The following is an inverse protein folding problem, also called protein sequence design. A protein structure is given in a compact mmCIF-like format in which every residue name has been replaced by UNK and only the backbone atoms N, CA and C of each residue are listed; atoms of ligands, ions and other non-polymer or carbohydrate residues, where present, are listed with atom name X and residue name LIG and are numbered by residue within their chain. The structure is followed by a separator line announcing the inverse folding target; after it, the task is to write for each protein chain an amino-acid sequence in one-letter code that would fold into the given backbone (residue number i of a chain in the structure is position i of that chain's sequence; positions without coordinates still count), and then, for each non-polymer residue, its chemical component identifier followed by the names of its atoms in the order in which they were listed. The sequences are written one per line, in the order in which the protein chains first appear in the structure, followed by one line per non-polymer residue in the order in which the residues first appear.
data_IF_863743291549
#
_entry.id   IF_863743291549
#
_cell.length_a   1.000
_cell.length_b   1.000
_cell.length_c   1.000
_cell.angle_alpha   90.00
_cell.angle_beta   90.00
_cell.angle_gamma   90.00
#
_symmetry.space_group_name_H-M   'P 1'
#
loop_
_entity.id
_entity.type
_entity.pdbx_description
1 polymer ?
#
# COMPACT_ATOMS: atom_id res chain seq x y z
N UNK A 1 14.35 -23.86 2.69
CA UNK A 1 13.65 -24.69 3.80
C UNK A 1 12.32 -24.98 2.89
N UNK A 2 12.04 -25.84 2.71
CA UNK A 2 10.48 -26.09 2.40
C UNK A 2 9.49 -26.52 3.94
N UNK A 3 8.66 -25.61 3.99
CA UNK A 3 7.70 -25.67 4.82
C UNK A 3 7.21 -26.68 4.98
N UNK A 4 6.95 -27.77 6.10
CA UNK A 4 6.50 -28.98 6.81
C UNK A 4 5.20 -28.85 6.58
N UNK A 5 4.47 -29.54 6.19
CA UNK A 5 3.08 -29.25 6.56
C UNK A 5 2.79 -30.59 7.48
N UNK A 6 1.93 -30.23 8.13
CA UNK A 6 0.77 -30.99 9.28
C UNK A 6 -1.04 -31.10 9.11
N UNK A 7 -1.22 -31.80 9.54
CA UNK A 7 -2.92 -31.77 9.82
C UNK A 7 -3.36 -30.99 10.38
N UNK A 8 -2.43 -30.70 11.64
CA UNK A 8 -2.81 -29.58 12.34
C UNK A 8 -2.21 -28.09 12.21
N UNK A 9 -1.23 -27.94 11.11
CA UNK A 9 -0.55 -26.46 10.73
C UNK A 9 -1.89 -26.27 9.44
N UNK A 10 -2.19 -27.17 8.62
CA UNK A 10 -3.15 -26.84 7.53
C UNK A 10 -4.42 -26.30 8.25
N UNK A 11 -4.97 -27.00 9.27
CA UNK A 11 -6.52 -26.78 9.54
C UNK A 11 -6.25 -25.23 10.55
N UNK A 12 -5.11 -25.16 10.86
CA UNK A 12 -4.51 -23.82 11.40
C UNK A 12 -4.75 -22.82 10.51
N UNK A 13 -3.84 -22.64 9.25
CA UNK A 13 -4.17 -21.92 8.45
C UNK A 13 -5.57 -21.84 7.84
N UNK A 14 -6.09 -22.75 7.52
CA UNK A 14 -7.44 -22.99 6.97
C UNK A 14 -8.86 -22.11 8.08
N UNK A 15 -8.20 -21.96 9.07
CA UNK A 15 -8.71 -21.66 10.20
C UNK A 15 -8.73 -20.15 10.28
N UNK A 16 -7.67 -19.46 10.17
CA UNK A 16 -6.67 -18.29 10.08
C UNK A 16 -7.84 -17.43 10.51
N UNK A 17 -8.85 -17.28 9.00
CA UNK A 17 -9.54 -16.13 8.81
C UNK A 17 -10.76 -15.83 9.41
N UNK A 18 -11.33 -17.14 10.66
CA UNK A 18 -11.95 -16.20 12.06
C UNK A 18 -11.61 -15.28 12.51
N UNK A 19 -9.93 -15.28 13.38
CA UNK A 19 -9.31 -14.46 13.91
C UNK A 19 -8.70 -13.00 13.27
N UNK A 20 -8.73 -13.23 12.19
CA UNK A 20 -8.53 -12.19 11.17
C UNK A 20 -10.29 -11.17 10.92
N UNK A 21 -11.09 -12.33 10.67
CA UNK A 21 -12.32 -11.40 10.32
C UNK A 21 -12.86 -10.61 11.76
N UNK A 22 -12.61 -11.33 13.40
CA UNK A 22 -12.87 -10.57 14.60
C UNK A 22 -11.85 -9.60 14.66
N UNK A 23 -10.56 -9.61 13.92
CA UNK A 23 -10.18 -8.28 14.66
C UNK A 23 -10.66 -7.04 13.35
N UNK A 24 -10.86 -7.78 12.38
CA UNK A 24 -11.59 -6.75 11.12
C UNK A 24 -13.04 -6.49 11.41
N UNK A 25 -13.16 -6.91 12.01
CA UNK A 25 -14.97 -6.43 12.66
C UNK A 25 -14.62 -5.62 13.40
N UNK A 26 -14.07 -5.33 14.46
CA UNK A 26 -13.65 -4.59 15.66
C UNK A 26 -13.13 -3.37 14.95
N UNK A 27 -12.73 -3.41 13.62
CA UNK A 27 -12.24 -2.00 13.32
C UNK A 27 -12.89 -1.40 12.73
N UNK A 28 -14.12 -2.31 11.72
CA UNK A 28 -15.32 -1.72 11.12
C UNK A 28 -16.19 -0.68 11.95
N UNK A 29 -16.22 -1.80 12.90
CA UNK A 29 -17.63 -1.30 14.10
C UNK A 29 -16.77 0.28 15.08
N UNK A 30 -15.45 0.61 14.47
CA UNK A 30 -14.59 1.54 15.61
C UNK A 30 -14.25 1.02 16.89
N UNK A 31 -14.26 0.01 17.45
CA UNK A 31 -14.34 -0.71 18.87
C UNK A 31 -13.15 0.01 19.64
N UNK A 32 -12.03 -0.21 18.85
CA UNK A 32 -11.32 -0.28 19.20
C UNK A 32 -10.74 1.43 20.08
N UNK A 33 -11.29 2.46 19.09
CA UNK A 33 -10.58 3.94 19.24
C UNK A 33 -12.16 4.12 20.95
N UNK A 34 -13.11 3.65 20.72
CA UNK A 34 -14.46 3.98 20.82
C UNK A 34 -14.06 3.11 22.84
N UNK A 35 -13.31 2.20 22.88
CA UNK A 35 -12.82 1.58 24.50
C UNK A 35 -11.62 2.21 24.33
N UNK A 36 -10.99 3.44 23.84
CA UNK A 36 -9.37 3.43 24.32
C UNK A 36 -9.27 4.32 25.32
N UNK A 37 -9.93 5.43 25.66
CA UNK A 37 -9.72 6.03 26.82
C UNK A 37 -9.88 5.39 27.88
N UNK A 38 -11.63 5.07 28.07
CA UNK A 38 -11.96 4.32 29.21
C UNK A 38 -12.98 3.21 29.26
N UNK A 39 -12.58 2.32 29.89
CA UNK A 39 -13.03 0.55 30.37
C UNK A 39 -14.75 1.55 29.93
N UNK A 40 -15.32 0.30 28.93
CA UNK A 40 -17.00 0.75 28.74
C UNK A 40 -17.68 -0.61 28.89
N UNK A 41 -19.09 -0.51 29.47
CA UNK A 41 -19.77 -2.04 29.88
C UNK A 41 -20.36 -2.04 28.00
N UNK A 42 -20.30 -3.65 27.91
CA UNK A 42 -20.81 -4.10 26.57
C UNK A 42 -22.37 -3.34 26.54
N UNK A 43 -22.83 -3.71 27.27
CA UNK A 43 -24.28 -2.28 26.89
C UNK A 43 -24.18 -0.97 26.44
N UNK A 44 -23.00 -0.55 26.89
CA UNK A 44 -22.77 1.33 26.54
C UNK A 44 -21.81 0.43 25.22
N UNK A 45 -21.37 -0.11 24.90
CA UNK A 45 -20.53 -0.29 23.65
C UNK A 45 -21.79 -0.31 22.07
N UNK A 46 -22.51 -1.65 22.52
CA UNK A 46 -23.95 -1.41 21.80
C UNK A 46 -24.80 -0.90 21.52
N UNK A 47 -25.12 0.21 22.98
CA UNK A 47 -25.74 1.21 22.53
C UNK A 47 -24.82 2.22 21.73
N UNK A 48 -24.22 2.68 21.59
CA UNK A 48 -23.03 3.75 20.66
C UNK A 48 -22.93 3.21 19.10
N UNK A 49 -22.98 1.66 19.25
CA UNK A 49 -23.12 0.87 17.75
C UNK A 49 -24.42 0.77 17.25
N UNK A 50 -25.47 1.21 18.32
CA UNK A 50 -26.82 0.79 18.11
C UNK A 50 -26.88 -0.68 17.41
N UNK A 51 -26.12 -1.65 18.03
CA UNK A 51 -26.29 -2.50 17.86
C UNK A 51 -27.04 -3.66 19.22
N UNK A 52 -27.27 -4.99 18.90
CA UNK A 52 -27.93 -5.78 19.71
C UNK A 52 -26.65 -6.07 21.04
N UNK A 53 -27.11 -5.88 22.01
CA UNK A 53 -26.18 -6.53 23.11
C UNK A 53 -25.34 -7.85 23.38
N UNK A 54 -25.99 -8.90 22.92
CA UNK A 54 -25.64 -10.37 23.06
C UNK A 54 -24.48 -10.58 21.97
N UNK A 55 -24.97 -9.85 20.89
CA UNK A 55 -23.75 -9.77 19.43
C UNK A 55 -22.46 -9.20 19.65
N UNK A 56 -22.91 -7.71 20.38
CA UNK A 56 -21.58 -7.35 20.57
C UNK A 56 -21.05 -8.09 21.82
N UNK A 57 -21.45 -8.59 22.82
CA UNK A 57 -20.53 -8.78 24.07
C UNK A 57 -19.45 -10.31 23.18
N UNK A 58 -20.45 -10.91 22.86
CA UNK A 58 -19.75 -12.24 21.94
C UNK A 58 -18.64 -12.13 20.96
N UNK A 59 -18.27 -10.66 20.19
CA UNK A 59 -17.73 -10.48 19.84
C UNK A 59 -16.12 -9.56 20.64
N UNK A 60 -16.79 -9.21 21.69
CA UNK A 60 -15.85 -7.98 22.21
C UNK A 60 -15.27 -9.47 23.48
N UNK A 61 -15.88 -10.25 23.99
CA UNK A 61 -15.59 -11.99 24.37
C UNK A 61 -13.97 -12.12 23.72
N UNK A 62 -14.23 -12.70 22.68
CA UNK A 62 -13.61 -13.26 21.76
C UNK A 62 -12.53 -11.66 20.89
N UNK A 63 -12.91 -11.21 20.91
CA UNK A 63 -11.75 -9.82 21.10
C UNK A 63 -10.45 -9.51 22.26
N UNK A 64 -10.92 -9.91 23.66
CA UNK A 64 -10.74 -9.95 24.77
C UNK A 64 -10.07 -11.50 24.90
N UNK A 65 -10.36 -12.16 24.54
CA UNK A 65 -9.66 -13.44 24.52
C UNK A 65 -8.70 -13.78 23.15
N UNK A 66 -8.56 -12.87 22.12
CA UNK A 66 -7.32 -12.86 21.68
C UNK A 66 -6.34 -11.80 21.70
N UNK A 67 -6.24 -11.05 22.79
CA UNK A 67 -5.91 -10.42 23.51
C UNK A 67 -5.59 -8.59 23.11
N UNK A 68 -6.83 -8.30 22.21
CA UNK A 68 -7.10 -6.81 21.76
C UNK A 68 -7.69 -6.33 22.73
N UNK A 69 -8.39 -6.70 23.66
CA UNK A 69 -9.25 -6.41 24.75
C UNK A 69 -8.82 -6.74 26.13
N UNK A 70 -8.72 -5.64 26.94
CA UNK A 70 -9.09 -6.31 28.29
C UNK A 70 -10.42 -6.12 28.82
N UNK A 71 -10.72 -7.46 30.11
CA UNK A 71 -11.97 -7.41 30.15
C UNK A 71 -11.79 -7.43 31.86
N UNK A 72 -12.66 -6.61 32.49
CA UNK A 72 -12.66 -6.48 34.20
C UNK A 72 -14.27 -6.22 34.28
N UNK A 73 -14.61 -7.42 35.27
CA UNK A 73 -16.19 -7.78 35.05
C UNK A 73 -16.14 -7.45 33.84
N UNK A 74 -17.51 -6.78 33.50
CA UNK A 74 -18.77 -6.53 32.27
C UNK A 74 -18.10 -5.30 31.09
N UNK A 75 -16.70 -5.17 31.84
CA UNK A 75 -16.21 -3.56 31.36
C UNK A 75 -14.95 -4.17 30.45
N UNK A 76 -14.79 -3.52 29.37
CA UNK A 76 -14.34 -3.80 28.33
C UNK A 76 -12.98 -2.66 27.72
N UNK A 77 -11.49 -2.48 27.67
CA UNK A 77 -10.63 -1.64 27.39
C UNK A 77 -9.90 -1.73 26.07
N UNK A 78 -9.53 -1.41 25.41
CA UNK A 78 -8.39 -1.70 24.34
C UNK A 78 -7.15 -1.67 25.17
N UNK A 79 -6.60 -2.62 24.67
CA UNK A 79 -5.62 -2.82 25.73
C UNK A 79 -4.45 -1.53 25.46
N UNK A 80 -3.52 -0.44 26.51
CA UNK A 80 -3.07 0.29 26.20
C UNK A 80 -1.83 0.36 25.39
N UNK A 81 -0.99 -0.58 25.56
CA UNK A 81 -0.06 -0.64 24.24
C UNK A 81 -0.73 -0.67 22.87
N UNK A 82 -1.64 -1.02 22.37
CA UNK A 82 -2.49 -1.03 21.51
C UNK A 82 -2.91 0.26 20.60
N UNK A 83 -3.37 1.01 21.71
CA UNK A 83 -4.04 2.35 21.56
C UNK A 83 -3.41 2.80 20.59
N UNK A 84 -2.41 3.35 20.25
CA UNK A 84 -1.20 4.04 19.54
C UNK A 84 -1.39 3.75 18.05
N UNK A 85 -1.95 2.47 18.21
CA UNK A 85 -2.01 1.40 16.46
C UNK A 85 -3.34 1.59 15.95
N UNK A 86 -4.06 1.17 17.32
CA UNK A 86 -5.79 0.94 16.70
C UNK A 86 -6.79 2.11 17.59
N UNK A 87 -6.33 3.04 17.73
CA UNK A 87 -7.46 4.40 18.15
C UNK A 87 -7.17 5.38 16.71
N UNK A 88 -8.49 5.53 15.89
CA UNK A 88 -8.15 7.08 15.31
C UNK A 88 -7.47 8.18 15.72
N UNK A 89 -8.02 8.37 16.88
CA UNK A 89 -7.23 9.63 17.49
C UNK A 89 -6.03 9.86 17.43
N UNK A 90 -5.15 8.88 17.26
CA UNK A 90 -3.50 8.71 17.48
C UNK A 90 -3.02 8.99 15.78
N UNK A 91 -2.14 9.40 15.95
CA UNK A 91 -1.19 9.94 14.50
C UNK A 91 -0.56 9.02 14.23
N UNK A 92 0.19 7.93 15.06
CA UNK A 92 0.49 6.26 14.58
C UNK A 92 -0.06 5.08 13.83
N UNK A 93 -1.73 5.56 14.15
CA UNK A 93 -2.79 4.17 13.63
C UNK A 93 -2.48 4.09 12.51
N UNK A 94 -2.93 2.40 12.98
CA UNK A 94 -2.43 1.64 11.35
C UNK A 94 -3.69 1.04 11.00
N UNK A 95 -4.68 1.99 11.49
CA UNK A 95 -6.50 1.51 11.30
C UNK A 95 -6.82 1.99 9.69
N UNK A 96 -6.20 2.81 8.82
CA UNK A 96 -6.37 2.61 7.38
C UNK A 96 -6.09 1.86 6.91
N UNK A 97 -4.75 1.24 7.27
CA UNK A 97 -4.07 -0.32 6.36
C UNK A 97 -5.09 -1.13 6.50
N UNK A 98 -5.55 -1.32 7.76
CA UNK A 98 -6.50 -2.28 8.47
C UNK A 98 -7.67 -2.38 7.76
N UNK A 99 -8.94 -1.26 7.63
CA UNK A 99 -9.69 -0.98 6.97
C UNK A 99 -9.59 -1.29 5.13
N UNK A 100 -8.29 -0.94 4.44
CA UNK A 100 -7.86 -1.51 3.15
C UNK A 100 -8.05 -2.90 3.59
N UNK A 101 -7.30 -3.99 4.46
CA UNK A 101 -7.63 -4.84 4.38
C UNK A 101 -9.20 -5.42 4.80
N UNK A 102 -9.84 -5.07 5.05
CA UNK A 102 -11.42 -5.43 5.62
C UNK A 102 -11.97 -5.49 3.96
N UNK A 103 -11.65 -4.05 3.57
CA UNK A 103 -12.22 -3.84 2.01
C UNK A 103 -11.64 -4.81 1.38
N UNK A 104 -10.19 -6.18 1.39
CA UNK A 104 -9.98 -7.10 0.31
C UNK A 104 -10.57 -8.21 1.07
N UNK A 105 -11.75 -8.45 2.05
CA UNK A 105 -12.34 -9.78 1.55
C UNK A 105 -13.32 -10.08 1.33
N UNK A 106 -13.77 -9.24 0.53
CA UNK A 106 -15.06 -9.36 -0.78
C UNK A 106 -13.97 -9.66 -1.90
N UNK A 107 -13.25 -8.93 -2.18
CA UNK A 107 -12.59 -9.65 -3.48
C UNK A 107 -11.83 -11.20 -3.81
N UNK A 108 -11.13 -11.66 -2.47
CA UNK A 108 -10.55 -12.55 -1.86
C UNK A 108 -11.41 -13.74 -1.89
N UNK A 109 -12.67 -13.33 -1.26
CA UNK A 109 -14.02 -14.42 -1.13
C UNK A 109 -14.30 -14.71 -3.02
N UNK A 110 -13.80 -13.98 -4.13
CA UNK A 110 -14.27 -14.50 -5.22
C UNK A 110 -13.09 -15.28 -5.71
N UNK A 111 -12.19 -15.06 -5.14
CA UNK A 111 -10.66 -15.72 -5.79
C UNK A 111 -10.84 -17.19 -6.39
N UNK A 112 -11.64 -18.25 -5.88
CA UNK A 112 -11.76 -19.37 -6.50
C UNK A 112 -12.58 -18.81 -8.04
N UNK A 113 -13.48 -18.09 -8.26
CA UNK A 113 -14.60 -18.10 -9.28
C UNK A 113 -13.06 -17.49 -10.28
N UNK A 114 -12.94 -16.32 -9.67
CA UNK A 114 -11.78 -15.53 -10.45
C UNK A 114 -10.38 -16.50 -11.19
N UNK A 115 -10.43 -17.64 -10.58
CA UNK A 115 -8.94 -18.57 -11.06
C UNK A 115 -9.61 -19.83 -12.04
N UNK A 116 -10.99 -19.85 -12.21
CA UNK A 116 -11.62 -20.21 -13.47
C UNK A 116 -11.99 -19.31 -14.41
N UNK A 117 -12.23 -18.30 -14.44
CA UNK A 117 -12.62 -17.22 -15.29
C UNK A 117 -11.25 -16.44 -15.96
N UNK A 118 -9.78 -16.02 -15.18
CA UNK A 118 -9.19 -15.37 -15.67
C UNK A 118 -8.67 -14.25 -15.30
N UNK A 119 -9.45 -13.81 -14.51
CA UNK A 119 -9.48 -12.31 -13.91
C UNK A 119 -10.82 -12.12 -13.55
N UNK A 120 -10.86 -10.82 -13.30
CA UNK A 120 -11.87 -9.56 -11.98
C UNK A 120 -12.86 -9.67 -13.32
N UNK A 121 -12.95 -10.12 -14.48
CA UNK A 121 -14.05 -9.60 -15.28
C UNK A 121 -15.29 -9.87 -14.97
N UNK A 122 -16.14 -9.30 -15.31
CA UNK A 122 -17.78 -9.22 -15.09
C UNK A 122 -18.14 -8.42 -13.31
N UNK A 123 -17.09 -7.87 -12.57
CA UNK A 123 -17.31 -7.44 -11.51
C UNK A 123 -18.46 -5.82 -11.96
N UNK A 124 -19.37 -5.49 -11.03
CA UNK A 124 -19.77 -3.99 -11.20
C UNK A 124 -18.74 -3.88 -10.31
N UNK A 125 -18.28 -2.90 -11.00
CA UNK A 125 -17.44 -1.63 -10.35
C UNK A 125 -18.23 -0.84 -9.74
N UNK A 126 -18.06 -1.04 -8.32
CA UNK A 126 -18.60 -0.20 -7.52
C UNK A 126 -18.26 1.34 -6.85
N UNK A 127 -16.71 1.31 -8.01
CA UNK A 127 -15.77 2.20 -8.35
C UNK A 127 -14.88 2.58 -7.02
N UNK A 128 -14.36 3.44 -6.97
CA UNK A 128 -13.35 3.93 -5.48
C UNK A 128 -14.44 4.89 -5.27
N UNK A 129 -14.63 4.20 -4.27
CA UNK A 129 -15.89 5.44 -3.17
C UNK A 129 -14.73 5.78 -2.22
N UNK A 130 -15.04 7.67 -2.12
CA UNK A 130 -13.86 8.72 -1.52
C UNK A 130 -13.42 7.26 -0.40
N UNK A 131 -14.42 7.04 -0.01
CA UNK A 131 -13.81 6.25 1.03
C UNK A 131 -13.25 5.14 1.45
N UNK A 132 -13.24 4.58 0.19
CA UNK A 132 -11.91 3.50 -0.34
C UNK A 132 -10.75 3.73 -0.40
N UNK A 133 -10.74 5.56 -1.85
CA UNK A 133 -9.93 5.75 -2.06
C UNK A 133 -9.23 5.93 -0.51
N UNK A 134 -9.42 6.64 0.38
CA UNK A 134 -8.91 7.54 1.00
C UNK A 134 -7.99 6.44 2.05
N UNK A 135 -9.16 5.16 2.51
CA UNK A 135 -7.97 4.32 3.27
C UNK A 135 -7.21 3.45 2.53
N UNK A 136 -7.19 3.35 1.61
CA UNK A 136 -6.09 2.91 0.40
C UNK A 136 -4.97 3.82 0.42
N UNK A 137 -5.29 4.89 0.09
CA UNK A 137 -3.79 5.62 0.35
C UNK A 137 -3.55 6.29 1.54
N UNK A 138 -4.61 5.82 2.93
CA UNK A 138 -4.01 5.80 3.95
C UNK A 138 -3.23 4.71 4.71
N UNK A 139 -3.59 3.89 4.01
CA UNK A 139 -2.85 2.56 4.10
C UNK A 139 -1.37 2.30 3.34
N UNK A 140 -1.33 2.53 2.41
CA UNK A 140 -0.05 3.08 1.54
C UNK A 140 0.88 4.19 2.25
N UNK A 141 0.19 5.56 2.77
CA UNK A 141 1.25 5.91 3.39
C UNK A 141 1.73 5.75 4.81
N UNK A 142 0.44 5.08 5.86
CA UNK A 142 1.50 3.82 6.79
C UNK A 142 2.31 2.91 6.88
N UNK A 143 2.14 2.24 5.88
CA UNK A 143 3.38 1.11 5.29
C UNK A 143 4.31 1.67 4.62
N UNK A 144 4.34 2.95 4.01
CA UNK A 144 5.08 3.67 3.65
C UNK A 144 6.59 4.26 4.42
N UNK A 145 5.73 4.97 5.70
CA UNK A 145 6.30 5.60 6.47
C UNK A 145 7.37 5.28 7.39
N UNK A 146 7.15 4.23 7.82
CA UNK A 146 7.98 3.56 8.85
C UNK A 146 9.72 3.07 7.63
N UNK A 147 9.38 2.98 6.51
CA UNK A 147 10.17 2.76 5.74
C UNK A 147 10.70 3.89 4.70
N UNK A 148 10.13 4.57 4.48
CA UNK A 148 10.87 5.68 3.54
C UNK A 148 11.82 6.75 3.41
N UNK A 149 12.72 6.68 4.68
CA UNK A 149 14.34 7.47 4.79
C UNK A 149 14.74 6.12 4.34
N UNK A 150 14.30 4.49 4.76
CA UNK A 150 15.38 3.47 4.75
C UNK A 150 15.68 3.67 3.20
N UNK A 151 14.36 3.73 2.43
CA UNK A 151 14.64 3.54 1.20
C UNK A 151 15.24 4.57 0.38
N UNK A 152 14.48 5.73 0.78
CA UNK A 152 15.71 6.96 0.34
C UNK A 152 17.16 6.97 0.53
N UNK A 153 17.52 6.57 1.53
CA UNK A 153 19.02 6.34 1.89
C UNK A 153 19.83 5.21 0.88
N UNK A 154 18.76 4.12 0.88
CA UNK A 154 19.46 2.45 -0.25
C UNK A 154 19.41 3.34 -1.50
N UNK A 155 17.91 4.22 -2.31
CA UNK A 155 18.32 5.26 -3.44
C UNK A 155 19.72 5.81 -3.56
N UNK A 156 19.80 6.63 -2.42
CA UNK A 156 21.09 7.56 -2.38
C UNK A 156 20.70 8.65 -3.72
N UNK A 157 20.35 9.33 -3.50
CA UNK A 157 19.78 10.43 -4.85
C UNK A 157 20.77 10.98 -5.40
N UNK A 158 21.80 11.02 -4.86
CA UNK A 158 23.13 11.56 -5.53
C UNK A 158 22.89 13.13 -5.95
N UNK A 159 23.32 13.57 -6.84
CA UNK A 159 23.38 15.82 -7.53
C UNK A 159 21.87 15.26 -7.93
N UNK A 160 21.06 14.44 -8.17
CA UNK A 160 19.98 14.93 -8.55
C UNK A 160 19.24 16.16 -7.81
N UNK A 161 18.45 16.96 -8.47
CA UNK A 161 17.68 17.82 -8.35
C UNK A 161 16.54 18.23 -8.66
N UNK A 162 16.36 17.76 -9.40
CA UNK A 162 14.17 17.42 -9.98
C UNK A 162 13.86 16.32 -10.09
N UNK A 163 12.88 15.96 -8.69
CA UNK A 163 12.85 14.45 -8.53
C UNK A 163 11.17 14.61 -9.27
N UNK A 164 10.78 13.45 -10.02
CA UNK A 164 9.37 13.35 -10.06
C UNK A 164 8.63 11.98 -9.57
N UNK A 165 7.72 12.05 -8.37
CA UNK A 165 7.13 10.96 -8.01
C UNK A 165 5.68 10.56 -8.80
N UNK A 166 5.57 9.68 -9.68
CA UNK A 166 4.73 8.91 -10.56
C UNK A 166 3.33 8.05 -10.06
N UNK A 167 2.03 8.24 -9.64
CA UNK A 167 1.47 7.82 -8.49
C UNK A 167 1.79 7.92 -6.75
N UNK A 168 2.32 9.33 -6.50
CA UNK A 168 3.22 9.42 -4.98
C UNK A 168 2.25 9.46 -4.36
N UNK A 169 0.64 9.26 -4.66
CA UNK A 169 -0.04 8.87 -3.35
C UNK A 169 -0.17 9.99 -2.57
N UNK A 170 -0.10 9.34 -1.10
CA UNK A 170 0.07 10.59 -0.39
C UNK A 170 1.51 11.50 -0.13
N UNK A 171 2.21 11.62 -0.97
CA UNK A 171 3.36 12.07 -0.71
C UNK A 171 4.80 12.23 0.20
N UNK A 172 4.15 10.53 0.63
CA UNK A 172 5.62 9.83 2.24
C UNK A 172 6.66 9.50 1.21
N UNK A 173 6.84 9.26 0.14
CA UNK A 173 8.57 9.41 -0.74
C UNK A 173 8.46 10.63 -1.03
N UNK A 174 7.80 11.31 -1.75
CA UNK A 174 8.31 12.74 -2.42
C UNK A 174 8.80 13.26 -0.91
N UNK A 175 8.20 13.67 0.09
CA UNK A 175 8.74 14.14 1.62
C UNK A 175 9.76 13.49 1.88
N UNK A 176 9.95 12.33 2.19
CA UNK A 176 11.04 12.06 2.42
C UNK A 176 12.50 12.30 1.12
N UNK A 177 12.40 11.91 0.21
CA UNK A 177 13.38 12.29 -0.58
C UNK A 177 13.51 14.48 -0.41
N UNK A 178 12.82 14.82 -0.73
CA UNK A 178 12.53 16.40 0.22
C UNK A 178 13.70 16.91 1.08
N UNK A 179 13.97 16.10 2.36
CA UNK A 179 14.12 15.93 3.85
C UNK A 179 15.70 15.37 3.29
N UNK A 180 15.76 14.40 2.59
CA UNK A 180 17.69 13.96 2.51
C UNK A 180 18.11 14.68 1.92
N UNK A 181 17.51 15.63 0.71
CA UNK A 181 18.30 16.21 -0.25
C UNK A 181 17.78 18.05 -0.49
N UNK A 182 18.38 18.59 0.80
CA UNK A 182 17.38 20.00 0.97
C UNK A 182 17.42 20.96 -0.23
N UNK A 183 18.06 20.92 -1.23
CA UNK A 183 17.96 21.40 -2.41
C UNK A 183 16.94 21.14 -3.71
N UNK A 184 16.53 19.93 -3.63
CA UNK A 184 15.77 19.31 -4.51
C UNK A 184 14.29 19.83 -4.64
N UNK A 185 13.92 19.72 -5.77
CA UNK A 185 12.60 20.20 -6.11
C UNK A 185 12.12 18.65 -6.50
N UNK A 186 10.24 18.52 -6.19
CA UNK A 186 9.81 17.37 -6.74
C UNK A 186 8.40 17.97 -7.61
N UNK A 187 8.11 17.16 -7.99
CA UNK A 187 6.32 17.07 -8.96
C UNK A 187 6.28 15.74 -8.35
N UNK A 188 4.79 15.89 -8.16
CA UNK A 188 4.08 15.00 -7.80
C UNK A 188 3.03 14.53 -8.21
N UNK A 189 3.44 13.50 -9.25
CA UNK A 189 2.05 13.72 -10.03
C UNK A 189 0.89 11.89 -9.64
N UNK A 190 -0.22 12.38 -9.68
CA UNK A 190 -1.29 11.42 -9.41
C UNK A 190 -2.70 12.06 -9.87
N UNK A 191 -3.94 11.21 -9.89
CA UNK A 191 -5.35 11.24 -9.88
C UNK A 191 -5.78 12.88 -9.30
N UNK A 192 -6.69 13.21 -9.97
CA UNK A 192 -7.06 14.69 -9.27
C UNK A 192 -7.11 14.44 -7.89
N UNK A 193 -8.26 13.46 -7.11
CA UNK A 193 -8.74 13.63 -6.06
C UNK A 193 -7.41 13.07 -4.93
N UNK A 194 -6.60 12.28 -5.58
CA UNK A 194 -5.09 11.80 -4.85
C UNK A 194 -4.38 13.46 -4.32
N UNK A 195 -3.87 13.84 -5.52
CA UNK A 195 -3.31 14.81 -5.50
C UNK A 195 -4.10 15.61 -4.23
N UNK A 196 -5.46 16.30 -3.69
CA UNK A 196 -5.63 16.86 -2.82
C UNK A 196 -5.53 16.47 -1.52
N UNK A 197 -5.64 15.18 -1.16
CA UNK A 197 -4.99 14.63 -0.08
C UNK A 197 -3.35 14.64 0.09
N UNK A 198 -2.61 14.68 -0.93
CA UNK A 198 -1.30 14.98 -0.72
C UNK A 198 -1.23 16.30 -0.60
N UNK A 199 -1.21 17.41 -1.02
CA UNK A 199 -1.88 18.61 -0.96
C UNK A 199 -1.43 19.24 0.40
N UNK A 200 -3.00 18.45 1.32
CA UNK A 200 -3.16 18.70 2.79
C UNK A 200 -1.51 18.28 3.41
N UNK A 201 -1.50 17.28 3.35
CA UNK A 201 0.10 16.22 4.33
C UNK A 201 1.22 17.38 3.67
N UNK A 202 1.51 17.47 2.12
CA UNK A 202 3.07 18.03 2.19
C UNK A 202 2.52 19.78 2.54
N UNK A 203 1.64 19.84 3.06
CA UNK A 203 1.23 21.72 3.13
C UNK A 203 1.47 21.26 4.88
N UNK A 204 1.02 20.26 5.79
CA UNK A 204 1.29 20.74 7.31
C UNK A 204 2.57 20.15 7.47
N UNK A 205 3.42 19.64 6.71
CA UNK A 205 4.76 19.01 6.56
C UNK A 205 5.76 20.44 5.98
N UNK A 206 5.49 21.92 5.58
CA UNK A 206 5.81 22.47 5.02
C UNK A 206 6.72 22.40 3.68
N UNK A 207 6.69 21.71 3.06
CA UNK A 207 7.14 21.48 1.87
C UNK A 207 6.48 21.74 0.71
N UNK A 208 5.45 22.63 0.95
CA UNK A 208 4.44 23.38 -0.33
C UNK A 208 5.54 24.25 -1.19
N UNK A 209 6.36 24.78 -0.99
CA UNK A 209 7.31 25.76 -1.89
C UNK A 209 8.29 24.55 -3.09
N UNK A 210 8.77 23.93 -2.39
CA UNK A 210 9.37 22.74 -2.93
C UNK A 210 8.45 21.57 -3.89
N UNK A 211 6.96 21.65 -3.85
CA UNK A 211 6.75 20.59 -4.84
C UNK A 211 5.44 21.31 -5.37
N UNK A 212 6.10 20.70 -7.03
CA UNK A 212 4.73 21.01 -7.26
C UNK A 212 3.64 19.51 -8.23
N UNK A 213 2.49 20.55 -7.38
CA UNK A 213 1.50 19.13 -7.63
C UNK A 213 0.76 18.83 -8.69
N UNK A 214 0.66 18.00 -9.61
CA UNK A 214 0.38 17.77 -11.19
C UNK A 214 -0.75 16.71 -11.22
N UNK A 215 -2.20 17.23 -11.28
CA UNK A 215 -3.43 16.13 -11.36
C UNK A 215 -2.98 15.24 -12.70
N UNK A 216 -3.41 14.30 -13.21
CA UNK A 216 -3.40 13.50 -13.95
C UNK A 216 -2.86 12.10 -14.15
N UNK A 217 -3.62 11.33 -15.44
CA UNK A 217 -3.60 9.86 -15.15
C UNK A 217 -2.64 9.08 -16.16
N UNK A 218 -1.39 8.63 -15.24
CA UNK A 218 -0.89 8.30 -16.26
C UNK A 218 -0.71 7.08 -17.16
N UNK A 219 -1.93 6.62 -17.14
CA UNK A 219 -2.31 5.48 -18.56
C UNK A 219 -2.45 6.50 -19.89
N UNK A 220 -2.99 7.90 -19.78
CA UNK A 220 -3.57 8.89 -20.77
C UNK A 220 -2.64 9.82 -20.71
N UNK A 221 -2.16 10.68 -19.88
CA UNK A 221 -1.69 12.12 -19.75
C UNK A 221 -0.37 12.04 -20.19
N UNK A 222 0.60 13.03 -20.62
CA UNK A 222 1.56 12.99 -20.84
C UNK A 222 2.47 13.34 -19.19
N UNK A 223 3.50 12.90 -19.03
CA UNK A 223 4.18 13.50 -17.89
C UNK A 223 5.02 14.89 -17.88
N UNK A 224 5.03 15.38 -16.81
CA UNK A 224 5.73 16.97 -16.72
C UNK A 224 7.37 16.43 -17.17
N UNK A 225 7.79 16.85 -17.88
CA UNK A 225 9.24 16.81 -18.60
C UNK A 225 10.42 17.90 -17.12
N UNK A 226 11.68 17.74 -17.74
CA UNK A 226 12.19 18.33 -16.96
C UNK A 226 12.92 17.47 -15.67
N UNK A 227 12.73 16.65 -15.58
CA UNK A 227 13.28 16.07 -14.40
C UNK A 227 14.71 14.99 -14.43
N UNK A 228 15.75 15.16 -13.36
CA UNK A 228 16.87 14.03 -13.60
C UNK A 228 16.51 12.64 -12.60
N UNK A 229 15.58 12.68 -11.38
CA UNK A 229 15.45 11.61 -11.08
C UNK A 229 13.81 11.03 -11.01
N UNK A 230 13.43 9.77 -11.55
CA UNK A 230 11.80 9.26 -11.29
C UNK A 230 11.94 8.13 -10.48
N UNK A 231 10.67 8.58 -9.60
CA UNK A 231 10.36 7.15 -8.63
C UNK A 231 8.72 6.66 -9.43
N UNK A 232 8.94 5.30 -9.33
CA UNK A 232 7.56 4.68 -9.81
C UNK A 232 8.02 3.55 -8.93
N UNK A 233 6.78 4.06 -7.51
CA UNK A 233 6.80 3.42 -6.44
C UNK A 233 5.28 2.53 -5.97
N UNK A 234 5.66 1.33 -5.78
CA UNK A 234 4.38 0.14 -5.99
C UNK A 234 3.39 0.42 -6.78
N UNK A 235 3.36 0.87 -8.14
CA UNK A 235 2.90 0.91 -9.51
C UNK A 235 2.68 -0.43 -10.64
N UNK A 236 4.17 -1.05 -10.45
CA UNK A 236 4.24 -1.85 -11.67
C UNK A 236 3.42 -3.07 -11.55
N UNK A 237 3.24 -3.42 -10.39
CA UNK A 237 2.29 -4.45 -10.21
C UNK A 237 0.87 -4.14 -10.31
N UNK A 238 -0.13 -3.49 -10.85
CA UNK A 238 -1.15 -3.13 -10.99
C UNK A 238 -1.67 -3.24 -12.26
N UNK A 239 -0.29 -2.87 -13.32
CA UNK A 239 -0.31 -2.63 -14.36
C UNK A 239 -0.15 -4.05 -15.34
N UNK A 240 -0.58 -4.26 -16.53
CA UNK A 240 -0.43 -5.29 -17.14
C UNK A 240 1.53 -5.00 -17.86
N UNK A 241 1.79 -6.45 -18.33
CA UNK A 241 3.20 -6.27 -19.12
C UNK A 241 3.44 -5.37 -20.23
N UNK A 242 2.25 -4.55 -21.27
CA UNK A 242 1.95 -3.60 -22.12
C UNK A 242 1.64 -2.57 -21.02
N UNK A 243 1.24 -2.18 -20.12
CA UNK A 243 0.71 -1.16 -20.04
C UNK A 243 1.95 -0.70 -19.01
N UNK A 244 2.90 -1.30 -18.49
CA UNK A 244 4.45 -1.13 -17.85
C UNK A 244 5.21 -0.46 -19.38
N UNK A 245 5.18 -0.89 -20.02
CA UNK A 245 6.13 -1.31 -20.97
C UNK A 245 5.77 0.34 -21.66
N UNK A 246 4.18 0.54 -21.95
CA UNK A 246 4.11 2.03 -22.10
C UNK A 246 4.17 3.19 -21.38
N UNK A 247 4.55 2.59 -20.22
CA UNK A 247 4.86 3.43 -18.74
C UNK A 247 6.46 4.37 -18.97
N UNK A 248 6.72 2.87 -18.68
CA UNK A 248 8.41 3.23 -19.12
C UNK A 248 8.83 3.85 -20.09
N UNK A 249 8.00 4.21 -21.37
CA UNK A 249 8.39 4.57 -22.58
C UNK A 249 7.97 6.36 -22.48
N UNK A 250 7.08 6.15 -21.62
CA UNK A 250 6.51 7.77 -21.23
C UNK A 250 7.57 8.43 -19.64
N UNK A 251 8.07 7.62 -19.40
CA UNK A 251 8.81 8.05 -18.15
C UNK A 251 9.88 8.35 -18.57
N UNK A 252 10.73 7.77 -20.15
CA UNK A 252 11.97 7.52 -20.95
C UNK A 252 11.77 9.11 -21.56
N UNK A 253 10.62 9.49 -22.14
CA UNK A 253 10.93 11.00 -22.61
C UNK A 253 10.73 11.81 -21.82
N UNK A 254 10.13 11.99 -20.30
CA UNK A 254 9.64 12.99 -19.43
C UNK A 254 11.30 13.06 -18.83
N UNK A 255 11.96 12.43 -18.77
CA UNK A 255 13.74 12.31 -18.22
C UNK A 255 14.62 13.35 -18.96
N UNK A 256 15.39 13.84 -18.17
CA UNK A 256 16.44 14.47 -19.20
C UNK A 256 17.46 13.80 -19.47
N UNK A 257 18.55 13.63 -20.47
CA UNK A 257 19.60 13.18 -20.68
C UNK A 257 20.51 12.71 -19.23
N UNK A 258 20.93 11.83 -19.32
CA UNK A 258 21.53 11.06 -17.74
C UNK A 258 20.55 10.62 -16.88
N UNK A 259 19.27 11.43 -16.80
CA UNK A 259 18.00 10.82 -15.62
C UNK A 259 17.89 9.41 -15.05
N UNK A 260 17.73 9.40 -14.27
CA UNK A 260 17.77 8.04 -13.52
C UNK A 260 16.04 7.73 -13.07
N UNK A 261 15.56 6.69 -13.63
CA UNK A 261 14.59 5.67 -13.08
C UNK A 261 14.68 4.58 -11.86
N UNK A 262 13.91 5.27 -10.92
CA UNK A 262 13.78 4.24 -9.62
C UNK A 262 12.54 3.08 -9.99
N UNK A 263 12.52 1.81 -9.63
CA UNK A 263 11.16 1.14 -9.75
C UNK A 263 11.45 0.65 -8.33
N UNK A 264 10.38 0.76 -7.09
CA UNK A 264 10.16 -0.20 -6.09
C UNK A 264 8.72 -1.19 -5.81
N UNK A 265 9.20 -2.08 -6.06
CA UNK A 265 8.17 -3.16 -5.93
C UNK A 265 8.63 -4.85 -5.83
N UNK A 266 7.53 -5.46 -5.80
CA UNK A 266 7.88 -6.86 -5.28
C UNK A 266 8.15 -7.54 -6.59
N UNK A 267 9.91 -7.43 -6.60
CA UNK A 267 10.98 -8.62 -7.59
C UNK A 267 11.12 -9.51 -7.64
N UNK A 268 10.23 -10.52 -8.36
CA UNK A 268 10.30 -11.74 -8.30
C UNK A 268 11.66 -12.28 -8.78
N UNK A 269 12.00 -14.03 -8.16
CA UNK A 269 13.10 -15.09 -8.43
C UNK A 269 12.36 -15.61 -10.10
N UNK A 270 13.84 -15.89 -10.82
CA UNK A 270 12.37 -16.28 -11.94
C UNK A 270 11.84 -17.42 -12.06
N UNK A 271 11.74 -17.93 -10.78
CA UNK A 271 10.63 -19.21 -11.28
C UNK A 271 8.99 -18.49 -10.45
N UNK A 272 9.31 -17.18 -9.95
CA UNK A 272 7.95 -16.86 -9.23
C UNK A 272 7.98 -17.24 -7.98
N UNK A 273 8.35 -18.29 -7.23
CA UNK A 273 8.01 -18.36 -6.11
C UNK A 273 8.53 -17.94 -4.69
N UNK A 274 9.50 -17.13 -5.45
CA UNK A 274 10.25 -16.17 -4.25
C UNK A 274 9.87 -14.51 -4.63
N UNK A 275 10.01 -13.91 -3.24
CA UNK A 275 9.95 -13.91 -2.25
C UNK A 275 8.36 -14.71 -2.31
N UNK A 276 8.05 -15.05 -1.02
CA UNK A 276 6.14 -15.85 -1.00
C UNK A 276 5.51 -14.67 -0.44
N UNK A 277 6.01 -13.86 0.05
CA UNK A 277 4.78 -12.27 0.21
C UNK A 277 4.53 -11.85 -1.62
N UNK A 278 5.75 -12.20 -1.81
CA UNK A 278 5.49 -11.58 -3.78
C UNK A 278 4.35 -12.64 -4.43
N UNK A 279 4.50 -13.63 -4.55
CA UNK A 279 3.77 -14.84 -5.13
C UNK A 279 2.09 -14.42 -4.29
N UNK A 280 1.76 -14.58 -3.40
CA UNK A 280 0.64 -13.96 -2.29
C UNK A 280 0.19 -12.46 -2.68
N UNK A 281 1.11 -12.03 -3.12
CA UNK A 281 0.86 -10.28 -3.68
C UNK A 281 0.01 -10.30 -5.19
N UNK A 282 0.91 -11.33 -5.85
CA UNK A 282 0.29 -11.50 -7.38
C UNK A 282 -0.94 -11.94 -7.59
N UNK A 283 -1.72 -12.73 -6.52
CA UNK A 283 -3.03 -13.11 -6.06
C UNK A 283 -3.74 -12.00 -5.87
N UNK A 284 -3.31 -10.94 -5.12
CA UNK A 284 -3.71 -9.76 -4.55
C UNK A 284 -4.42 -9.18 -5.95
N UNK A 285 -2.97 -8.99 -6.99
CA UNK A 285 -3.23 -8.26 -7.80
C UNK A 285 -4.13 -9.12 -9.32
N UNK A 286 -4.00 -10.27 -8.90
CA UNK A 286 -5.35 -11.20 -9.87
C UNK A 286 -6.51 -10.32 -9.13
N UNK A 287 -6.64 -10.31 -8.11
CA UNK A 287 -8.25 -10.46 -7.48
C UNK A 287 -9.09 -8.86 -7.90
N UNK A 288 -7.93 -7.99 -7.99
CA UNK A 288 -7.74 -6.53 -7.77
C UNK A 288 -7.94 -5.85 -9.31
N UNK A 289 -7.63 -6.39 -10.25
CA UNK A 289 -6.39 -5.83 -11.62
C UNK A 289 -7.03 -6.46 -12.29
N UNK A 290 -7.47 -6.01 -13.60
CA UNK A 290 -7.34 -6.16 -14.92
C UNK A 290 -6.58 -7.31 -15.11
N UNK A 291 -5.20 -7.06 -15.18
CA UNK A 291 -3.87 -7.30 -15.72
C UNK A 291 -2.91 -7.35 -14.84
N UNK A 292 -2.74 -6.89 -13.50
CA UNK A 292 -1.96 -6.87 -12.62
C UNK A 292 -1.52 -8.09 -12.51
N UNK A 293 -0.06 -7.76 -11.30
CA UNK A 293 0.88 -9.29 -11.00
C UNK A 293 2.09 -9.13 -10.63
N UNK A 294 2.70 -9.64 -10.35
CA UNK A 294 4.63 -9.78 -9.96
C UNK A 294 5.53 -9.45 -10.77
N UNK A 295 6.36 -9.11 -10.81
CA UNK A 295 7.04 -8.95 -12.30
C UNK A 295 8.82 -9.87 -11.67
N UNK A 296 9.29 -10.15 -12.39
CA UNK A 296 11.01 -10.79 -12.06
C UNK A 296 11.53 -9.79 -12.68
N UNK A 297 13.25 -9.50 -12.37
CA UNK A 297 14.04 -8.65 -12.72
C UNK A 297 14.22 -8.33 -14.29
N UNK A 298 14.09 -9.93 -14.84
CA UNK A 298 14.22 -9.72 -16.17
C UNK A 298 13.42 -9.09 -17.05
N UNK A 299 11.68 -9.53 -16.90
CA UNK A 299 10.71 -8.56 -17.10
C UNK A 299 10.96 -7.17 -17.12
N UNK A 300 11.28 -6.64 -15.59
CA UNK A 300 11.30 -5.07 -15.76
C UNK A 300 12.64 -4.56 -16.63
N UNK A 301 13.70 -5.30 -16.53
CA UNK A 301 14.90 -5.37 -17.23
C UNK A 301 14.61 -4.91 -18.69
N UNK A 302 14.23 -5.94 -19.10
CA UNK A 302 13.68 -5.94 -21.19
C UNK A 302 12.90 -4.82 -21.04
N UNK A 303 12.03 -4.27 -20.42
CA UNK A 303 10.84 -3.43 -20.57
C UNK A 303 11.64 -2.18 -20.41
N UNK A 304 12.57 -1.81 -19.57
CA UNK A 304 13.52 -0.73 -19.22
C UNK A 304 13.90 -0.76 -20.91
N UNK A 305 14.97 -1.55 -20.78
CA UNK A 305 15.75 -1.50 -22.27
C UNK A 305 15.17 -1.17 -23.40
N UNK A 306 13.81 -1.60 -23.43
CA UNK A 306 13.14 -1.58 -24.92
C UNK A 306 12.33 0.07 -24.60
N UNK A 307 12.50 0.54 -23.87
CA UNK A 307 12.03 1.89 -23.89
C UNK A 307 13.44 2.81 -24.16
N UNK A 308 14.35 2.38 -23.93
CA UNK A 308 15.85 3.20 -24.14
C UNK A 308 16.83 3.53 -23.34
N UNK A 309 16.43 2.93 -22.36
CA UNK A 309 17.24 3.16 -20.73
C UNK A 309 18.10 1.90 -20.75
N UNK A 310 19.41 2.09 -20.53
CA UNK A 310 20.42 1.80 -19.98
C UNK A 310 20.72 1.53 -18.54
N UNK A 311 21.87 0.79 -18.23
CA UNK A 311 22.36 -0.17 -17.04
C UNK A 311 21.29 0.14 -16.03
N UNK A 312 20.88 -0.94 -16.05
CA UNK A 312 19.46 -1.65 -15.67
C UNK A 312 20.14 -2.46 -14.57
N UNK A 313 19.99 -2.13 -13.04
CA UNK A 313 20.53 -3.24 -11.96
C UNK A 313 18.99 -3.42 -11.21
N UNK A 314 19.65 -4.19 -10.76
CA UNK A 314 18.05 -4.56 -9.35
C UNK A 314 19.54 -3.81 -7.60
N UNK A 315 19.20 -3.17 -6.88
CA UNK A 315 19.78 -2.28 -5.72
C UNK A 315 19.71 -2.99 -4.99
N UNK A 316 18.66 -3.37 -4.98
CA UNK A 316 17.89 -4.00 -3.27
C UNK A 316 16.99 -5.02 -3.80
N UNK A 317 17.14 -6.31 -3.22
CA UNK A 317 16.33 -7.40 -2.87
C UNK A 317 15.73 -7.44 -1.71
N UNK A 318 14.01 -6.59 -1.45
CA UNK A 318 13.88 -6.92 0.44
C UNK A 318 12.23 -6.88 -0.38
N UNK A 319 11.56 -8.04 -0.63
CA UNK A 319 9.97 -7.58 -0.88
C UNK A 319 9.44 -7.13 -1.29
N UNK A 320 8.48 -6.10 -1.10
CA UNK A 320 7.85 -5.25 -1.53
C UNK A 320 8.83 -3.66 -2.01
N UNK A 321 9.70 -4.26 -0.65
CA UNK A 321 10.79 -2.71 -0.92
C UNK A 321 12.50 -3.18 -1.76
N UNK A 322 12.10 -4.22 -3.11
CA UNK A 322 13.20 -4.07 -3.89
C UNK A 322 13.19 -2.76 -4.80
N UNK A 323 14.31 -3.03 -5.19
CA UNK A 323 14.85 -1.81 -5.65
C UNK A 323 15.10 -2.19 -7.26
N UNK A 324 15.02 -1.25 -8.00
CA UNK A 324 15.28 -1.43 -9.74
C UNK A 324 15.85 0.01 -10.10
N UNK A 325 17.09 0.24 -10.50
CA UNK A 325 17.34 1.38 -11.40
C UNK A 325 17.71 1.49 -12.93
N UNK A 326 17.33 2.61 -13.44
CA UNK A 326 18.17 2.49 -14.89
C UNK A 326 18.22 3.89 -15.12
N UNK A 327 19.04 4.37 -16.21
CA UNK A 327 19.63 5.11 -16.75
C UNK A 327 19.03 6.13 -18.37
N UNK A 328 18.58 6.91 -18.09
CA UNK A 328 18.66 7.46 -19.81
C UNK A 328 20.04 8.02 -20.26
N UNK A 329 20.77 7.37 -21.21
CA UNK A 329 21.71 7.53 -21.88
C UNK A 329 21.87 9.54 -22.05
#
# INVERSE_FOLDING_TARGET
MTREFTQESIYGIARSFMECRLLLTGIELNLFSLAASTPLSAEEIAGELKGDPRATTILLDALSALGFLEKNENHYRTVPSLVPLLSESESTSILPGLLHTAHLWQTWSQLTKIVFRGGPAGREDSGFTNDRLSAFIGAMHVGAAGAADGIVAAISPGPAKVFIDIGGGSGTYTMAFLKASPEMKATLFDLPPVIEMARKRITEAGMQDRVTLVPGDFYKDALPTGHDLALLSAIIHQNSPEQNRALYQKIFLALDPGGRIIIRDHVMEPDRTRPVSGAIFAVNMLVNTPGGGTYTFEEIREGLMEAGFDRVKQIQTKGMFSLVEAFKP
#
